data_IF_709986968204
#
_entry.id   IF_709986968204
#
_cell.length_a   1.000
_cell.length_b   1.000
_cell.length_c   1.000
_cell.angle_alpha   90.00
_cell.angle_beta   90.00
_cell.angle_gamma   90.00
#
_symmetry.space_group_name_H-M   'P 1'
#
loop_
_entity.id
_entity.type
_entity.pdbx_description
1 polymer ?
#
# COMPACT_ATOMS: atom_id res chain seq x y z
N UNK A 1 -23.92 -63.44 1.48
CA UNK A 1 -22.81 -62.24 1.31
C UNK A 1 -23.47 -61.37 0.39
N UNK A 2 -24.11 -60.26 0.38
CA UNK A 2 -24.48 -59.37 -0.33
C UNK A 2 -23.57 -58.33 -0.81
N UNK A 3 -23.12 -58.43 -2.22
CA UNK A 3 -22.04 -57.74 -2.25
C UNK A 3 -22.74 -55.84 -3.10
N UNK A 4 -22.61 -55.17 -2.38
CA UNK A 4 -23.26 -53.67 -2.79
C UNK A 4 -22.68 -53.51 -4.21
N UNK A 5 -23.50 -53.26 -5.38
CA UNK A 5 -22.91 -53.17 -6.53
C UNK A 5 -22.92 -51.65 -6.30
N UNK A 6 -22.12 -50.43 -6.44
CA UNK A 6 -22.33 -48.98 -6.42
C UNK A 6 -21.83 -48.67 -8.09
N UNK A 7 -22.92 -48.33 -8.34
CA UNK A 7 -22.95 -48.30 -9.64
C UNK A 7 -22.10 -46.69 -10.04
N UNK A 8 -21.09 -46.86 -10.95
CA UNK A 8 -20.20 -46.31 -11.71
C UNK A 8 -20.67 -44.62 -11.44
N UNK A 9 -22.16 -44.70 -12.10
CA UNK A 9 -22.09 -43.08 -12.76
C UNK A 9 -22.67 -42.38 -11.81
N UNK A 10 -22.89 -42.70 -10.45
CA UNK A 10 -22.68 -42.16 -8.95
C UNK A 10 -21.89 -41.58 -8.12
N UNK A 11 -20.89 -42.58 -8.69
CA UNK A 11 -19.49 -42.24 -8.29
C UNK A 11 -18.46 -41.42 -8.59
N UNK A 12 -18.67 -40.77 -10.23
CA UNK A 12 -18.45 -40.19 -11.13
C UNK A 12 -18.92 -39.06 -10.89
N UNK A 13 -20.00 -38.75 -10.34
CA UNK A 13 -20.71 -37.64 -9.92
C UNK A 13 -20.39 -36.50 -8.90
N UNK A 14 -20.22 -37.84 -8.05
CA UNK A 14 -19.68 -37.73 -6.57
C UNK A 14 -18.20 -37.01 -6.89
N UNK A 15 -17.36 -37.67 -7.51
CA UNK A 15 -16.05 -36.92 -7.75
C UNK A 15 -16.02 -35.81 -8.36
N UNK A 16 -16.49 -35.46 -9.23
CA UNK A 16 -17.07 -34.18 -10.44
C UNK A 16 -17.34 -33.13 -9.37
N UNK A 17 -18.54 -33.21 -8.50
CA UNK A 17 -19.01 -32.33 -7.67
C UNK A 17 -18.26 -31.82 -6.86
N UNK A 18 -16.80 -32.78 -5.92
CA UNK A 18 -15.96 -32.40 -5.22
C UNK A 18 -15.15 -31.64 -5.43
N UNK A 19 -14.87 -32.00 -6.50
CA UNK A 19 -13.32 -31.13 -7.66
C UNK A 19 -13.94 -30.05 -7.73
N UNK A 20 -14.82 -29.57 -8.22
CA UNK A 20 -15.36 -28.35 -8.68
C UNK A 20 -16.23 -27.52 -7.21
N UNK A 21 -16.49 -28.16 -5.82
CA UNK A 21 -16.55 -27.08 -5.05
C UNK A 21 -15.12 -27.36 -4.34
N UNK A 22 -14.17 -27.65 -4.57
CA UNK A 22 -12.66 -27.45 -3.90
C UNK A 22 -12.13 -26.38 -4.67
N UNK A 23 -12.17 -26.43 -6.00
CA UNK A 23 -12.03 -24.91 -6.65
C UNK A 23 -12.76 -23.70 -6.63
N UNK A 24 -14.02 -23.98 -6.58
CA UNK A 24 -14.41 -22.39 -6.13
C UNK A 24 -13.91 -21.93 -4.62
N UNK A 25 -14.04 -22.88 -3.89
CA UNK A 25 -13.16 -22.43 -2.66
C UNK A 25 -12.14 -22.04 -2.53
N UNK A 26 -11.34 -22.74 -3.33
CA UNK A 26 -10.03 -22.13 -3.83
C UNK A 26 -9.77 -20.79 -4.26
N UNK A 27 -10.32 -20.85 -5.41
CA UNK A 27 -10.84 -19.08 -6.01
C UNK A 27 -11.19 -18.21 -4.75
N UNK A 28 -12.20 -18.54 -4.09
CA UNK A 28 -12.65 -17.71 -2.88
C UNK A 28 -11.67 -17.15 -1.90
N UNK A 29 -11.31 -18.33 -1.78
CA UNK A 29 -10.27 -18.02 -0.46
C UNK A 29 -8.73 -16.90 -1.28
N UNK A 30 -8.82 -16.85 -2.47
CA UNK A 30 -7.29 -16.01 -3.34
C UNK A 30 -8.25 -14.50 -3.51
N UNK A 31 -9.59 -14.81 -4.04
CA UNK A 31 -9.84 -13.50 -4.27
C UNK A 31 -9.91 -12.58 -2.44
N UNK A 32 -10.14 -13.19 -1.75
CA UNK A 32 -10.63 -12.90 -0.37
C UNK A 32 -9.41 -12.18 0.24
N UNK A 33 -7.95 -13.12 -0.04
CA UNK A 33 -6.60 -12.70 0.37
C UNK A 33 -6.07 -11.52 -0.41
N UNK A 34 -6.84 -11.82 -2.02
CA UNK A 34 -6.00 -10.61 -2.69
C UNK A 34 -6.51 -9.04 -2.17
N UNK A 35 -8.19 -9.28 -1.96
CA UNK A 35 -8.78 -8.39 -1.44
C UNK A 35 -8.40 -7.32 -0.23
N UNK A 36 -7.75 -8.32 0.86
CA UNK A 36 -7.54 -7.95 2.27
C UNK A 36 -5.84 -7.83 2.13
N UNK A 37 -5.08 -8.01 1.52
CA UNK A 37 -3.44 -7.98 1.56
C UNK A 37 -3.99 -6.36 0.90
N UNK A 38 -3.22 -5.87 2.20
CA UNK A 38 -2.68 -4.49 1.72
C UNK A 38 -0.76 -4.20 1.81
N UNK A 39 -0.62 -5.17 0.49
CA UNK A 39 0.81 -5.31 0.46
C UNK A 39 1.19 -3.68 0.15
N UNK A 40 1.35 -2.44 0.48
CA UNK A 40 1.21 -1.69 0.73
C UNK A 40 2.91 -1.25 0.11
N UNK A 41 3.72 -2.00 -0.47
CA UNK A 41 4.98 -1.57 -1.28
C UNK A 41 5.10 -0.25 -1.33
N UNK A 42 5.61 1.04 -0.74
CA UNK A 42 5.77 2.27 -1.23
C UNK A 42 6.51 2.71 -2.27
N UNK A 43 4.94 3.23 -3.04
CA UNK A 43 5.65 3.80 -4.16
C UNK A 43 6.78 4.85 -3.93
N UNK A 44 7.75 4.93 -5.09
CA UNK A 44 8.39 6.13 -4.87
C UNK A 44 8.12 7.07 -5.49
N UNK A 45 8.12 8.29 -5.47
CA UNK A 45 7.90 9.21 -6.07
C UNK A 45 8.77 10.40 -5.94
N UNK A 46 9.47 11.25 -6.94
CA UNK A 46 10.49 12.34 -6.64
C UNK A 46 9.83 13.61 -7.04
N UNK A 47 10.41 14.61 -6.94
CA UNK A 47 9.51 15.91 -7.26
C UNK A 47 10.16 16.87 -6.12
N UNK A 48 10.02 17.95 -6.17
CA UNK A 48 9.80 19.10 -5.48
C UNK A 48 9.43 19.62 -3.83
N UNK A 49 9.37 19.85 -2.84
CA UNK A 49 8.93 19.79 -1.45
C UNK A 49 8.32 21.12 -1.71
N UNK A 50 7.65 21.37 -1.21
CA UNK A 50 6.55 22.85 -1.10
C UNK A 50 6.02 22.97 0.21
N UNK A 51 6.43 22.47 0.88
CA UNK A 51 6.01 23.05 2.23
C UNK A 51 5.34 22.05 3.33
N UNK A 52 5.16 22.36 4.38
CA UNK A 52 4.32 21.58 5.26
C UNK A 52 2.99 22.40 5.90
N UNK A 53 1.85 21.37 6.23
CA UNK A 53 0.27 22.62 6.10
C UNK A 53 0.88 23.19 8.07
N UNK A 54 0.06 23.58 8.11
CA UNK A 54 -0.15 24.95 9.43
C UNK A 54 -0.16 23.78 10.64
N UNK A 55 -0.56 22.49 10.67
CA UNK A 55 -0.51 21.97 11.63
C UNK A 55 1.05 20.74 11.42
N UNK A 56 1.59 20.83 10.48
CA UNK A 56 2.88 20.04 10.66
C UNK A 56 2.34 18.73 9.91
N UNK A 57 1.35 18.40 9.71
CA UNK A 57 0.66 16.99 9.49
C UNK A 57 0.82 16.21 8.05
N UNK A 58 0.42 17.14 7.06
CA UNK A 58 0.99 17.14 6.25
C UNK A 58 1.59 17.70 5.22
N UNK A 59 2.93 16.66 4.40
CA UNK A 59 3.70 17.48 3.49
C UNK A 59 2.76 17.76 1.97
N UNK A 60 3.35 19.00 1.52
CA UNK A 60 2.69 19.27 0.18
C UNK A 60 4.03 19.11 -0.78
N UNK A 61 3.97 18.64 -1.69
CA UNK A 61 4.63 17.61 -2.76
C UNK A 61 4.48 18.25 -4.04
N UNK A 62 5.03 18.37 -4.74
CA UNK A 62 4.91 18.67 -6.56
C UNK A 62 5.58 17.62 -7.25
N UNK A 63 4.89 16.33 -7.39
CA UNK A 63 5.68 15.65 -8.60
C UNK A 63 6.60 15.63 -10.19
N UNK A 64 7.12 15.09 -10.31
CA UNK A 64 7.83 15.59 -11.46
C UNK A 64 6.79 15.73 -12.86
N UNK A 65 7.29 16.25 -13.51
CA UNK A 65 5.90 16.19 -14.55
C UNK A 65 4.46 16.92 -14.79
N UNK A 66 4.66 16.75 -13.28
CA UNK A 66 3.18 17.62 -13.03
C UNK A 66 3.35 19.08 -12.40
N UNK A 67 2.07 19.87 -13.12
CA UNK A 67 1.63 21.34 -12.63
C UNK A 67 1.29 21.91 -11.41
N UNK A 68 0.81 20.41 -10.76
CA UNK A 68 -0.09 20.53 -9.29
C UNK A 68 0.89 20.32 -8.20
N UNK A 69 0.86 20.49 -7.36
CA UNK A 69 1.29 20.25 -5.99
C UNK A 69 0.12 18.85 -5.42
N UNK A 70 0.78 18.14 -4.85
CA UNK A 70 -0.33 16.71 -3.72
C UNK A 70 -0.20 17.10 -2.61
N UNK A 71 -0.81 17.29 -1.36
CA UNK A 71 -0.18 16.96 -0.35
C UNK A 71 -0.54 15.24 0.36
N UNK A 72 0.46 15.17 1.27
CA UNK A 72 0.44 13.75 1.35
C UNK A 72 0.42 13.95 2.73
N UNK A 73 -0.15 12.88 3.84
CA UNK A 73 -0.32 12.63 5.07
C UNK A 73 1.27 11.88 5.79
N UNK A 74 1.83 12.76 6.85
CA UNK A 74 2.87 12.14 7.29
C UNK A 74 3.20 12.31 8.71
N UNK A 75 4.00 11.38 9.19
CA UNK A 75 3.96 11.12 10.83
C UNK A 75 5.60 11.36 11.58
N UNK A 76 5.81 12.02 12.61
CA UNK A 76 6.98 12.28 13.29
C UNK A 76 8.07 10.95 13.39
N UNK A 77 7.10 9.82 13.15
CA UNK A 77 7.63 8.70 13.08
C UNK A 77 8.37 7.81 11.49
N UNK A 78 8.14 8.90 10.57
CA UNK A 78 8.36 8.36 9.41
C UNK A 78 10.06 8.25 9.44
N UNK A 79 10.35 8.04 8.31
CA UNK A 79 12.32 7.28 8.33
C UNK A 79 12.45 8.51 7.46
N UNK A 80 13.60 9.01 7.61
CA UNK A 80 14.08 9.71 6.47
C UNK A 80 15.67 8.84 6.19
N UNK A 81 16.52 9.76 4.85
CA UNK A 81 17.66 9.44 4.73
C UNK A 81 18.28 10.93 4.45
N UNK A 82 19.36 11.73 5.18
CA UNK A 82 19.47 12.90 4.70
C UNK A 82 20.89 12.76 3.27
N UNK A 83 21.14 13.89 2.82
CA UNK A 83 21.34 13.78 1.51
C UNK A 83 22.96 13.47 1.11
N UNK A 84 23.81 13.23 2.69
CA UNK A 84 24.59 11.82 2.29
C UNK A 84 24.56 10.56 2.48
N UNK A 85 23.06 10.25 2.66
CA UNK A 85 23.06 8.81 2.75
C UNK A 85 22.34 8.37 3.93
N UNK A 86 22.62 9.20 5.21
CA UNK A 86 22.72 8.36 6.78
C UNK A 86 20.66 8.37 6.81
N UNK A 87 20.58 7.04 6.95
CA UNK A 87 19.13 7.20 8.02
C UNK A 87 19.40 7.40 8.94
N UNK A 88 17.59 7.96 8.92
CA UNK A 88 17.38 8.54 10.41
C UNK A 88 15.97 8.13 10.93
N UNK A 89 15.62 6.91 11.97
CA UNK A 89 14.48 7.05 12.06
C UNK A 89 13.53 7.73 13.21
N UNK A 90 12.27 8.48 12.85
CA UNK A 90 11.59 9.42 13.29
C UNK A 90 12.72 10.81 13.64
N UNK A 91 11.52 11.61 14.45
CA UNK A 91 12.28 12.80 14.56
C UNK A 91 11.93 14.00 13.64
N UNK A 92 12.62 15.13 13.91
CA UNK A 92 12.31 16.43 12.71
C UNK A 92 13.54 15.95 11.37
N UNK A 93 12.91 15.82 10.33
CA UNK A 93 13.34 15.65 8.99
C UNK A 93 14.20 17.08 8.85
N UNK A 94 15.13 16.86 8.84
CA UNK A 94 16.04 18.38 9.31
C UNK A 94 16.19 18.85 7.57
N UNK A 95 15.96 18.03 6.61
CA UNK A 95 16.23 18.48 5.04
C UNK A 95 14.89 19.17 4.80
N UNK A 96 14.16 19.57 4.93
CA UNK A 96 12.90 19.76 4.93
C UNK A 96 12.63 20.87 6.20
N UNK A 97 13.27 21.57 6.13
CA UNK A 97 13.24 23.24 6.78
C UNK A 97 12.11 24.45 5.46
N UNK A 98 11.68 25.36 5.89
CA UNK A 98 10.99 26.56 4.85
C UNK A 98 11.62 26.81 3.68
N UNK A 99 12.85 26.77 4.18
CA UNK A 99 14.09 27.37 3.48
C UNK A 99 14.21 26.70 2.13
N UNK A 100 14.14 25.11 2.15
CA UNK A 100 14.39 24.17 1.28
C UNK A 100 13.02 23.91 0.26
N UNK A 101 12.34 24.88 0.62
CA UNK A 101 11.20 24.98 -0.91
C UNK A 101 11.42 25.09 -1.99
N UNK A 102 11.05 23.52 -3.30
CA UNK A 102 12.04 23.76 -4.35
C UNK A 102 12.99 23.03 -4.63
N UNK A 103 13.07 22.32 -3.38
CA UNK A 103 14.36 21.38 -3.50
C UNK A 103 13.67 20.05 -3.76
N UNK A 104 14.59 19.78 -4.58
CA UNK A 104 13.77 17.96 -5.50
C UNK A 104 14.22 17.05 -4.33
N UNK A 105 13.44 16.07 -4.12
CA UNK A 105 13.11 14.87 -2.99
C UNK A 105 12.68 13.70 -3.30
N UNK A 106 12.81 12.40 -2.94
CA UNK A 106 12.29 11.56 -3.23
C UNK A 106 11.33 10.86 -2.02
N UNK A 107 10.13 10.41 -2.18
CA UNK A 107 9.47 10.25 -1.28
C UNK A 107 8.69 8.61 -1.30
N UNK A 108 8.34 7.93 -0.70
CA UNK A 108 7.85 6.31 -0.41
C UNK A 108 6.61 6.91 -0.10
N UNK A 109 5.65 6.61 -0.81
CA UNK A 109 4.22 6.77 -0.63
C UNK A 109 3.60 5.52 -0.88
N UNK A 110 2.81 5.40 0.60
CA UNK A 110 2.01 4.25 0.51
C UNK A 110 0.13 4.28 0.93
N UNK A 111 -0.26 3.93 -0.38
CA UNK A 111 -2.02 4.29 -0.63
C UNK A 111 -2.52 3.71 0.80
N UNK A 112 -3.40 3.94 1.70
CA UNK A 112 -3.89 3.03 2.73
C UNK A 112 -5.22 3.01 2.02
N UNK A 113 -5.72 1.73 1.70
CA UNK A 113 -7.29 1.95 1.34
C UNK A 113 -8.43 1.90 1.72
N UNK A 114 -9.84 2.75 1.28
CA UNK A 114 -10.62 3.08 2.66
C UNK A 114 -11.39 1.58 3.18
N UNK A 115 -11.15 2.06 4.06
CA UNK A 115 -12.28 0.23 5.08
C UNK A 115 -13.19 1.24 5.93
N UNK A 116 -14.52 0.50 5.11
CA UNK A 116 -15.69 1.02 5.44
C UNK A 116 -15.99 2.26 5.51
N UNK A 117 -16.08 3.16 6.57
CA UNK A 117 -16.60 4.43 6.40
C UNK A 117 -15.09 5.58 5.92
N UNK A 118 -14.01 5.12 6.72
CA UNK A 118 -13.26 5.16 5.93
C UNK A 118 -12.59 6.20 4.63
N UNK A 119 -11.83 6.92 4.33
CA UNK A 119 -11.40 7.48 3.40
C UNK A 119 -10.28 6.63 3.05
N UNK A 120 -9.85 6.74 1.79
CA UNK A 120 -8.51 6.49 1.46
C UNK A 120 -7.51 7.34 1.80
N UNK A 121 -6.29 7.41 2.66
CA UNK A 121 -5.40 8.14 2.35
C UNK A 121 -3.73 7.66 2.17
N UNK A 122 -2.90 8.36 1.44
CA UNK A 122 -1.35 8.64 0.84
C UNK A 122 -1.11 8.69 2.00
N UNK A 123 0.26 8.41 2.37
CA UNK A 123 0.85 7.86 3.50
C UNK A 123 2.23 8.31 3.49
N UNK A 124 3.10 8.85 4.10
CA UNK A 124 4.88 9.00 3.30
C UNK A 124 5.29 8.18 4.43
N UNK A 125 5.64 6.90 4.04
CA UNK A 125 6.16 5.86 4.53
C UNK A 125 8.05 6.28 4.98
N UNK A 126 8.52 6.81 3.82
CA UNK A 126 10.15 7.60 4.05
C UNK A 126 10.41 8.64 2.63
N UNK A 127 11.31 8.92 3.51
CA UNK A 127 11.46 10.56 2.59
C UNK A 127 12.97 10.47 2.65
N UNK A 128 13.89 10.91 1.35
CA UNK A 128 14.92 10.50 1.23
C UNK A 128 15.76 12.48 0.11
N UNK A 129 16.05 12.61 1.27
CA UNK A 129 17.02 14.45 0.91
C UNK A 129 17.71 14.22 -0.08
#
# INVERSE_FOLDING_TARGET
MSGIRVSPSRWRRAVVMGLLSGIVTILVLVVVVERNSTSAYPQTVTGKFMGFDDAGRALAFQPDGSSSGTSYAWSPATLWVSANGTPHGGGPITCLQPADRGHEITIGVVTVKPRGILPGTDLIAWVKC
#
